data_IF_542177744418
#
_entry.id   IF_542177744418
#
_cell.length_a   1.000
_cell.length_b   1.000
_cell.length_c   1.000
_cell.angle_alpha   90.00
_cell.angle_beta   90.00
_cell.angle_gamma   90.00
#
_symmetry.space_group_name_H-M   'P 1'
#
loop_
_entity.id
_entity.type
_entity.pdbx_description
1 polymer ?
#
# COMPACT_ATOMS: atom_id res chain seq x y z
N UNK A 1 -2.71 -11.94 27.30
CA UNK A 1 -3.51 -10.86 26.18
C UNK A 1 -3.04 -11.02 24.61
N UNK A 2 -4.30 -11.91 23.80
CA UNK A 2 -3.72 -12.31 22.68
C UNK A 2 -3.96 -11.34 21.90
N UNK A 3 -3.15 -10.82 21.20
CA UNK A 3 -3.47 -9.83 19.98
C UNK A 3 -3.45 -10.78 18.29
N UNK A 4 -5.00 -11.39 18.21
CA UNK A 4 -4.96 -11.69 17.07
C UNK A 4 -4.74 -11.04 15.57
N UNK A 5 -3.64 -10.44 15.51
CA UNK A 5 -3.70 -9.83 14.41
C UNK A 5 -4.17 -10.67 12.82
N UNK A 6 -5.67 -10.17 12.03
CA UNK A 6 -5.87 -10.95 11.16
C UNK A 6 -5.02 -11.01 9.70
N UNK A 7 -3.81 -10.98 9.43
CA UNK A 7 -3.24 -10.91 8.25
C UNK A 7 -3.50 -10.74 6.93
N UNK A 8 -4.70 -11.83 6.92
CA UNK A 8 -5.93 -12.40 5.61
C UNK A 8 -5.94 -10.35 5.33
N UNK A 9 -6.82 -10.13 6.65
CA UNK A 9 -7.53 -8.58 6.64
C UNK A 9 -6.17 -7.14 6.10
N UNK A 10 -4.95 -7.74 6.41
CA UNK A 10 -4.30 -6.77 6.26
C UNK A 10 -3.74 -6.74 5.09
N UNK A 11 -3.33 -8.13 4.09
CA UNK A 11 -2.92 -8.14 2.69
C UNK A 11 -4.59 -7.83 1.98
N UNK A 12 -5.54 -8.00 2.47
CA UNK A 12 -6.46 -7.52 1.73
C UNK A 12 -6.51 -5.70 1.46
N UNK A 13 -6.69 -5.39 2.84
CA UNK A 13 -6.51 -3.49 2.69
C UNK A 13 -5.27 -3.03 2.05
N UNK A 14 -3.90 -3.84 1.99
CA UNK A 14 -3.24 -3.47 0.37
C UNK A 14 -3.19 -3.77 -0.46
N UNK A 15 -3.44 -4.49 -1.13
CA UNK A 15 -4.74 -5.09 -2.08
C UNK A 15 -5.20 -3.76 -2.61
N UNK A 16 -6.29 -3.31 -1.84
CA UNK A 16 -7.13 -2.43 -2.40
C UNK A 16 -7.52 -1.28 -1.92
N UNK A 17 -6.23 -1.02 -1.78
CA UNK A 17 -5.14 0.56 -1.43
C UNK A 17 -4.38 0.96 -3.15
N UNK A 18 -3.66 -0.69 -3.43
CA UNK A 18 -2.84 -0.51 -4.50
C UNK A 18 -3.96 -0.09 -5.82
N UNK A 19 -5.21 -1.51 -5.65
CA UNK A 19 -6.13 -0.83 -6.68
C UNK A 19 -6.66 1.02 -7.05
N UNK A 20 -6.71 1.55 -5.98
CA UNK A 20 -7.28 2.57 -5.51
C UNK A 20 -6.45 3.65 -6.49
N UNK A 21 -5.11 3.47 -5.60
CA UNK A 21 -4.02 4.07 -6.24
C UNK A 21 -3.53 3.69 -7.64
N UNK A 22 -3.68 3.13 -8.45
CA UNK A 22 -3.46 3.15 -9.48
C UNK A 22 -4.83 3.62 -10.22
N UNK A 23 -6.25 3.15 -10.15
CA UNK A 23 -7.63 4.04 -10.62
C UNK A 23 -7.56 5.56 -10.30
N UNK A 24 -7.06 6.25 -9.25
CA UNK A 24 -7.23 7.54 -9.28
C UNK A 24 -6.17 8.25 -10.15
N UNK A 25 -4.72 7.34 -10.27
CA UNK A 25 -3.74 7.85 -11.27
C UNK A 25 -4.21 7.56 -12.51
N UNK A 26 -5.38 7.06 -13.46
CA UNK A 26 -5.84 6.76 -14.69
C UNK A 26 -6.86 7.71 -14.53
N UNK A 27 -7.35 8.20 -13.72
CA UNK A 27 -8.88 9.08 -13.26
C UNK A 27 -8.35 10.63 -13.56
N UNK A 28 -6.74 10.82 -13.07
CA UNK A 28 -5.97 12.47 -13.16
C UNK A 28 -5.63 12.53 -14.32
N UNK A 29 -4.79 11.05 -15.21
CA UNK A 29 -4.14 11.16 -16.15
C UNK A 29 -5.02 12.19 -17.26
N UNK A 30 -6.40 11.63 -17.21
CA UNK A 30 -7.59 12.18 -18.48
C UNK A 30 -7.95 13.68 -17.70
N UNK A 31 -8.44 13.37 -16.21
CA UNK A 31 -9.01 14.70 -15.67
C UNK A 31 -7.83 16.01 -16.60
N UNK A 32 -6.96 15.92 -16.90
CA UNK A 32 -6.07 17.20 -17.23
C UNK A 32 -6.26 17.45 -18.73
N UNK A 33 -6.65 16.96 -19.65
CA UNK A 33 -6.72 16.92 -20.97
C UNK A 33 -7.26 18.04 -21.49
N UNK A 34 -8.77 18.60 -20.51
CA UNK A 34 -9.29 19.86 -20.62
C UNK A 34 -8.21 20.93 -20.32
N UNK A 35 -7.57 21.05 -19.37
CA UNK A 35 -6.64 21.95 -19.12
C UNK A 35 -5.59 22.08 -20.29
N UNK A 36 -5.04 20.96 -20.51
CA UNK A 36 -4.25 21.15 -21.53
C UNK A 36 -4.72 21.53 -22.97
N UNK A 37 -5.94 21.42 -23.33
CA UNK A 37 -6.53 21.81 -24.38
C UNK A 37 -6.72 23.25 -24.50
N UNK A 38 -6.54 23.87 -23.46
CA UNK A 38 -7.28 25.13 -22.49
C UNK A 38 -5.78 25.59 -22.57
N UNK A 39 -4.90 25.11 -22.17
CA UNK A 39 -3.69 25.99 -22.53
C UNK A 39 -2.72 26.14 -23.83
N UNK A 40 -3.38 25.18 -24.77
CA UNK A 40 -2.40 24.81 -26.31
C UNK A 40 -3.54 26.05 -26.93
N UNK A 41 -4.57 26.56 -26.80
CA UNK A 41 -5.87 26.70 -27.09
C UNK A 41 -5.23 28.39 -27.30
N UNK A 42 -4.72 28.57 -26.08
CA UNK A 42 -4.11 30.05 -25.66
C UNK A 42 -2.77 30.18 -25.22
N UNK A 43 -1.87 29.99 -25.64
CA UNK A 43 -0.10 29.86 -25.47
C UNK A 43 0.28 31.03 -25.71
N UNK A 44 -0.05 32.50 -26.02
CA UNK A 44 0.16 33.77 -25.72
C UNK A 44 -0.18 34.15 -24.23
N UNK A 45 -0.78 33.44 -23.17
CA UNK A 45 -1.67 33.85 -21.88
C UNK A 45 -0.88 33.47 -21.00
N UNK A 46 -0.47 34.47 -20.30
CA UNK A 46 0.12 34.01 -18.79
C UNK A 46 -0.37 32.91 -18.39
N UNK A 47 -1.81 32.83 -17.94
CA UNK A 47 -2.81 32.54 -17.54
C UNK A 47 -2.55 30.78 -18.07
N UNK A 48 -1.87 30.53 -19.25
CA UNK A 48 -2.02 29.17 -20.15
C UNK A 48 -0.47 28.71 -19.75
N UNK A 49 0.53 29.60 -19.83
CA UNK A 49 1.76 28.81 -18.45
C UNK A 49 1.64 28.39 -17.09
N UNK A 50 0.77 29.08 -16.57
CA UNK A 50 0.44 28.86 -14.87
C UNK A 50 -0.20 27.56 -14.90
N UNK A 51 -1.32 27.93 -15.61
CA UNK A 51 -1.93 26.17 -15.66
C UNK A 51 -1.19 24.94 -16.53
N UNK A 52 -0.09 25.25 -17.58
CA UNK A 52 0.63 23.69 -17.69
C UNK A 52 1.00 23.41 -16.75
N UNK A 53 2.22 24.33 -15.57
CA UNK A 53 2.73 24.29 -14.59
C UNK A 53 1.75 23.03 -13.21
N UNK A 54 0.78 23.90 -13.10
CA UNK A 54 -0.03 23.21 -12.03
C UNK A 54 -0.50 22.03 -12.53
N UNK A 55 -0.75 21.53 -13.67
CA UNK A 55 -1.25 20.51 -13.89
C UNK A 55 0.36 20.34 -14.08
N UNK A 56 1.58 20.16 -14.21
CA UNK A 56 2.32 19.16 -13.74
C UNK A 56 2.95 18.79 -12.70
N UNK A 57 2.97 20.17 -11.77
CA UNK A 57 3.05 19.52 -10.08
C UNK A 57 2.12 18.92 -9.56
N UNK A 58 0.52 18.76 -10.00
CA UNK A 58 -0.55 18.08 -9.60
C UNK A 58 -0.07 16.25 -9.92
N UNK A 59 0.50 16.34 -11.33
CA UNK A 59 0.59 15.00 -11.57
C UNK A 59 2.22 14.19 -10.87
N UNK A 60 2.77 15.26 -10.66
CA UNK A 60 4.09 15.03 -9.93
C UNK A 60 3.85 14.25 -8.42
N UNK A 61 3.08 15.35 -7.85
CA UNK A 61 2.57 15.12 -6.39
C UNK A 61 1.55 13.44 -6.41
N UNK A 62 0.98 13.28 -7.22
CA UNK A 62 0.02 12.45 -7.22
C UNK A 62 0.74 10.75 -7.77
N UNK A 63 1.87 11.25 -8.13
CA UNK A 63 3.10 9.93 -9.07
C UNK A 63 3.48 9.70 -7.66
N UNK A 64 3.87 10.45 -6.58
CA UNK A 64 4.64 10.22 -5.39
C UNK A 64 3.70 9.83 -4.43
N UNK A 65 2.49 10.25 -3.97
CA UNK A 65 1.47 9.20 -3.43
C UNK A 65 1.25 8.12 -3.67
N UNK A 66 0.83 7.63 -5.01
CA UNK A 66 0.95 6.57 -5.81
C UNK A 66 2.28 5.68 -5.24
N UNK A 67 3.33 6.19 -5.40
CA UNK A 67 4.50 5.42 -4.37
C UNK A 67 4.60 4.97 -2.79
N UNK A 68 4.14 6.15 -2.09
CA UNK A 68 3.92 5.88 -0.72
C UNK A 68 2.82 5.27 -0.69
N UNK A 69 1.51 4.61 -1.19
CA UNK A 69 0.75 3.53 -1.09
C UNK A 69 1.45 2.75 -1.34
N UNK A 70 2.27 2.43 -2.59
CA UNK A 70 2.61 1.00 -2.83
C UNK A 70 3.58 0.48 -1.34
N UNK A 71 4.46 1.58 -1.30
CA UNK A 71 5.33 1.30 0.11
C UNK A 71 4.48 1.13 1.47
N UNK A 72 3.81 1.92 1.73
CA UNK A 72 2.67 1.19 3.01
C UNK A 72 2.07 -0.40 2.37
N UNK A 73 1.74 -0.48 1.07
CA UNK A 73 1.31 -1.83 0.89
C UNK A 73 2.27 -3.10 1.24
N UNK A 74 3.50 -2.59 1.01
CA UNK A 74 4.75 -3.24 1.10
C UNK A 74 5.27 -3.67 2.84
N UNK A 75 5.01 -3.10 3.18
CA UNK A 75 4.96 -2.79 4.73
C UNK A 75 3.98 -3.43 5.42
N UNK A 76 2.50 -3.64 4.78
CA UNK A 76 1.52 -4.16 5.55
C UNK A 76 1.77 -5.60 4.86
N UNK A 77 2.43 -5.94 4.28
CA UNK A 77 2.62 -7.27 3.92
C UNK A 77 3.50 -8.35 4.14
N UNK A 78 4.52 -7.31 4.57
CA UNK A 78 5.61 -7.84 5.38
C UNK A 78 5.47 -7.70 6.53
N UNK A 79 4.56 -6.93 7.21
CA UNK A 79 4.67 -7.15 8.81
C UNK A 79 3.33 -8.61 8.63
N UNK A 80 2.41 -8.78 7.78
CA UNK A 80 1.71 -9.58 8.24
C UNK A 80 2.49 -11.24 7.91
N UNK A 81 3.53 -10.93 7.37
CA UNK A 81 4.04 -12.31 6.94
C UNK A 81 5.10 -12.60 8.40
N UNK A 82 5.56 -11.29 8.66
CA UNK A 82 6.17 -11.70 10.42
C UNK A 82 5.41 -12.18 11.15
N UNK A 83 4.40 -11.79 11.43
CA UNK A 83 3.38 -12.16 12.32
C UNK A 83 3.03 -13.58 11.75
N UNK A 84 2.89 -14.00 11.04
CA UNK A 84 2.37 -15.43 10.53
C UNK A 84 3.77 -16.35 11.10
N UNK A 85 4.95 -15.82 10.45
CA UNK A 85 6.18 -16.54 10.90
C UNK A 85 6.46 -16.68 12.53
N UNK A 86 5.91 -15.68 13.52
CA UNK A 86 6.16 -15.58 14.33
C UNK A 86 5.56 -16.29 15.06
N UNK A 87 4.23 -16.67 14.73
CA UNK A 87 3.06 -17.76 15.32
C UNK A 87 3.59 -18.85 15.21
N UNK A 88 4.08 -19.01 13.85
CA UNK A 88 4.01 -20.75 13.48
C UNK A 88 5.54 -20.80 14.38
N UNK A 89 6.67 -20.37 14.91
CA UNK A 89 7.74 -20.51 15.55
C UNK A 89 7.17 -20.71 16.97
N UNK A 90 6.18 -19.97 17.67
CA UNK A 90 5.36 -20.21 19.02
C UNK A 90 4.88 -21.35 19.11
N UNK A 91 3.69 -21.65 17.73
CA UNK A 91 3.09 -22.56 18.14
C UNK A 91 4.51 -24.12 18.09
N UNK A 92 5.00 -24.42 17.13
CA UNK A 92 6.40 -24.99 16.91
C UNK A 92 7.19 -25.74 18.17
N UNK A 93 7.47 -23.91 19.02
CA UNK A 93 8.12 -24.34 20.25
C UNK A 93 7.26 -24.23 21.26
N UNK A 94 5.70 -24.50 21.72
CA UNK A 94 4.99 -25.14 22.50
C UNK A 94 4.82 -26.35 22.14
N UNK A 95 4.41 -26.85 20.93
CA UNK A 95 4.53 -28.39 20.43
C UNK A 95 5.41 -29.32 21.01
N UNK A 96 6.72 -28.68 20.92
CA UNK A 96 8.58 -29.43 21.84
C UNK A 96 8.25 -29.33 23.08
N UNK A 97 7.68 -28.26 23.88
CA UNK A 97 7.41 -28.13 25.44
C UNK A 97 6.53 -29.35 25.61
N UNK A 98 5.36 -29.45 25.26
CA UNK A 98 4.16 -30.18 25.79
C UNK A 98 4.91 -31.71 25.12
N UNK A 99 5.16 -31.79 24.12
CA UNK A 99 5.90 -33.30 23.62
C UNK A 99 6.83 -33.74 24.73
N UNK A 100 7.80 -32.94 25.17
CA UNK A 100 8.88 -33.13 26.51
C UNK A 100 8.29 -33.53 28.02
N UNK A 101 7.76 -32.18 28.16
CA UNK A 101 6.88 -33.05 28.97
C UNK A 101 6.10 -34.69 29.57
N UNK A 102 5.47 -34.21 28.30
CA UNK A 102 4.49 -35.76 27.79
C UNK A 102 5.64 -37.17 28.56
N UNK A 103 6.97 -36.89 27.51
CA UNK A 103 7.98 -38.05 27.81
C UNK A 103 8.43 -38.13 29.25
N UNK A 104 8.82 -36.77 29.89
CA UNK A 104 9.09 -37.15 31.21
C UNK A 104 8.14 -37.50 32.22
N UNK A 105 6.66 -37.25 32.05
CA UNK A 105 5.50 -38.12 32.74
C UNK A 105 5.25 -38.80 32.61
N UNK A 106 6.04 -40.17 31.34
CA UNK A 106 5.67 -41.45 30.93
C UNK A 106 6.88 -42.42 31.63
N UNK A 107 7.93 -42.06 32.65
CA UNK A 107 9.14 -42.59 32.98
C UNK A 107 8.88 -42.80 34.56
#
# INVERSE_FOLDING_TARGET
>A
MDVDIKTHYVRQGAGGARTVAEGALDDLRTSLDSSDTAADGHHGWASAAALKRCAAAWEDHMVDLGKQMNTMADNLHTTANAYDTTDAQARDAFGRLQHGLADFGRN
#
